data_IF_564433925227
#
_entry.id   IF_564433925227
#
_cell.length_a   1.000
_cell.length_b   1.000
_cell.length_c   1.000
_cell.angle_alpha   90.00
_cell.angle_beta   90.00
_cell.angle_gamma   90.00
#
_symmetry.space_group_name_H-M   'P 1'
#
loop_
_entity.id
_entity.type
_entity.pdbx_description
1 polymer ?
#
# COMPACT_ATOMS: atom_id res chain seq x y z
N UNK A 1 4.60 -17.01 -7.53
CA UNK A 1 4.30 -16.18 -9.25
C UNK A 1 2.66 -16.36 -8.81
N UNK A 2 2.33 -16.68 -8.98
CA UNK A 2 0.80 -16.31 -8.75
C UNK A 2 0.32 -15.48 -7.53
N UNK A 3 0.87 -15.87 -6.44
CA UNK A 3 0.61 -14.43 -5.50
C UNK A 3 0.82 -13.80 -5.37
N UNK A 4 2.26 -13.16 -5.99
CA UNK A 4 2.58 -11.73 -6.53
C UNK A 4 1.33 -11.22 -7.04
N UNK A 5 1.38 -11.70 -8.45
CA UNK A 5 0.33 -11.43 -9.45
C UNK A 5 -0.93 -10.74 -8.61
N UNK A 6 -1.93 -11.45 -7.71
CA UNK A 6 -3.06 -11.20 -7.51
C UNK A 6 -2.73 -10.18 -6.56
N UNK A 7 -1.50 -10.45 -5.67
CA UNK A 7 -1.75 -8.99 -4.88
C UNK A 7 -1.10 -7.34 -5.30
N UNK A 8 -0.67 -7.60 -6.37
CA UNK A 8 -0.12 -6.84 -7.54
C UNK A 8 -1.46 -6.28 -7.83
N UNK A 9 -2.44 -6.77 -8.59
CA UNK A 9 -3.70 -6.86 -8.83
C UNK A 9 -4.77 -5.96 -7.95
N UNK A 10 -4.53 -6.56 -6.78
CA UNK A 10 -5.23 -6.43 -5.62
C UNK A 10 -5.02 -4.63 -4.82
N UNK A 11 -3.50 -4.63 -4.87
CA UNK A 11 -3.23 -3.54 -4.47
C UNK A 11 -3.36 -2.03 -5.37
N UNK A 12 -3.14 -2.50 -6.57
CA UNK A 12 -3.36 -1.67 -7.88
C UNK A 12 -5.14 -1.11 -7.78
N UNK A 13 -6.14 -1.85 -8.10
CA UNK A 13 -7.59 -1.61 -7.07
C UNK A 13 -7.27 -1.20 -5.88
N UNK A 14 -6.80 -1.31 -5.12
CA UNK A 14 -7.03 -0.31 -4.00
C UNK A 14 -6.62 0.81 -3.90
N UNK A 15 -5.10 1.30 -4.75
CA UNK A 15 -4.85 2.44 -5.14
C UNK A 15 -6.27 3.17 -5.73
N UNK A 16 -6.39 2.87 -6.55
CA UNK A 16 -7.76 3.43 -7.36
C UNK A 16 -9.06 4.11 -6.56
N UNK A 17 -9.55 2.75 -5.68
CA UNK A 17 -10.66 2.86 -4.45
C UNK A 17 -10.02 4.66 -3.78
N UNK A 18 -8.14 3.85 -3.10
CA UNK A 18 -7.90 5.57 -2.49
C UNK A 18 -8.03 6.74 -3.23
N UNK A 19 -7.68 6.93 -4.70
CA UNK A 19 -8.28 7.86 -5.51
C UNK A 19 -9.71 8.68 -5.00
N UNK A 20 -10.68 7.70 -5.52
CA UNK A 20 -11.84 8.46 -5.10
C UNK A 20 -12.08 8.37 -3.63
N UNK A 21 -11.50 8.00 -2.72
CA UNK A 21 -12.18 8.69 -1.20
C UNK A 21 -11.10 9.75 -0.92
N UNK A 22 -10.08 9.73 -1.38
CA UNK A 22 -8.64 10.83 -0.49
C UNK A 22 -8.48 11.91 -1.84
N UNK A 23 -8.90 12.96 -1.64
CA UNK A 23 -8.60 14.21 -2.67
C UNK A 23 -7.65 14.63 -2.60
N UNK A 24 -6.31 14.50 -2.12
CA UNK A 24 -5.54 14.82 -1.99
C UNK A 24 -4.32 13.57 -2.95
N UNK A 25 -4.91 12.39 -3.57
CA UNK A 25 -4.32 11.60 -3.50
C UNK A 25 -5.08 11.43 -4.99
N UNK A 26 -4.11 11.97 -6.61
CA UNK A 26 -4.82 11.30 -7.78
C UNK A 26 -3.53 10.67 -8.44
N UNK A 27 -3.99 9.59 -9.43
CA UNK A 27 -3.54 9.09 -10.30
C UNK A 27 -3.86 9.33 -11.85
N UNK A 28 -3.47 9.77 -13.28
CA UNK A 28 -3.19 9.90 -13.86
C UNK A 28 -4.90 9.14 -14.75
N UNK A 29 -4.35 7.64 -14.82
CA UNK A 29 -5.47 6.76 -15.33
C UNK A 29 -5.00 4.94 -14.52
N UNK A 30 -5.95 4.07 -14.61
CA UNK A 30 -5.47 2.66 -13.97
C UNK A 30 -4.46 2.30 -14.18
N UNK A 31 -3.39 2.52 -15.50
CA UNK A 31 -2.43 2.35 -15.86
C UNK A 31 -1.78 2.40 -14.74
N UNK A 32 -1.29 4.03 -14.69
CA UNK A 32 -0.77 4.20 -13.52
C UNK A 32 -1.01 4.26 -12.41
N UNK A 33 -2.36 3.48 -11.96
CA UNK A 33 -2.36 2.86 -10.50
C UNK A 33 -1.76 1.79 -10.51
N UNK A 34 -1.59 0.87 -11.38
CA UNK A 34 -0.64 -0.41 -11.64
C UNK A 34 0.78 0.15 -11.62
N UNK A 35 1.50 0.62 -12.07
CA UNK A 35 2.79 1.29 -11.70
C UNK A 35 2.98 1.62 -10.69
N UNK A 36 1.99 2.39 -9.59
CA UNK A 36 2.25 2.78 -8.60
C UNK A 36 1.83 1.91 -7.80
N UNK A 37 1.12 0.88 -7.55
CA UNK A 37 1.15 -0.58 -7.19
C UNK A 37 2.63 -1.24 -7.07
N UNK A 38 2.92 -1.78 -8.10
CA UNK A 38 4.16 -2.26 -8.40
C UNK A 38 5.92 -1.20 -7.84
N UNK A 39 5.57 -0.20 -8.14
CA UNK A 39 6.70 0.53 -7.37
C UNK A 39 6.37 0.64 -5.88
N UNK A 40 5.60 0.87 -5.66
CA UNK A 40 5.21 0.95 -3.75
C UNK A 40 5.60 -0.45 -3.55
N UNK A 41 5.15 -1.94 -4.18
CA UNK A 41 5.54 -3.15 -4.14
C UNK A 41 7.13 -3.37 -3.54
N UNK A 42 7.93 -2.94 -4.41
CA UNK A 42 9.28 -3.10 -5.00
C UNK A 42 10.02 -2.01 -3.03
N UNK A 43 9.30 -1.05 -2.81
CA UNK A 43 9.78 -0.04 -1.82
C UNK A 43 9.50 -0.81 -0.49
N UNK A 44 8.09 -1.12 -0.30
CA UNK A 44 8.14 -1.90 0.55
C UNK A 44 8.91 -3.30 1.08
N UNK A 45 9.27 -3.66 0.20
CA UNK A 45 10.05 -5.10 -0.14
C UNK A 45 11.41 -4.76 0.53
N UNK A 46 12.22 -3.78 0.19
CA UNK A 46 13.41 -3.12 -0.07
C UNK A 46 13.68 -1.90 0.98
N UNK A 47 12.71 -1.24 1.23
CA UNK A 47 13.05 -0.06 2.16
C UNK A 47 12.54 -0.48 3.55
N UNK A 48 11.31 -1.00 3.85
CA UNK A 48 10.60 -1.41 4.46
C UNK A 48 11.42 -1.93 5.85
N UNK A 49 11.50 -2.89 5.06
CA UNK A 49 12.99 -3.79 6.61
C UNK A 49 14.03 -3.04 7.28
N UNK A 50 14.42 -2.18 6.65
CA UNK A 50 15.67 -1.40 6.91
C UNK A 50 15.14 0.11 7.83
N UNK A 51 14.05 0.44 7.43
CA UNK A 51 13.73 1.64 8.04
C UNK A 51 13.09 1.10 9.35
N UNK A 52 12.42 0.10 9.56
CA UNK A 52 12.18 -0.30 10.49
C UNK A 52 12.78 -0.93 11.32
N UNK A 53 13.99 -1.35 11.00
CA UNK A 53 15.05 -1.67 12.23
C UNK A 53 15.82 -0.62 12.72
N UNK A 54 15.99 0.53 11.87
CA UNK A 54 16.11 1.66 12.37
C UNK A 54 15.82 2.66 13.47
N UNK A 55 14.38 2.55 13.12
CA UNK A 55 13.30 2.59 14.42
C UNK A 55 12.80 1.85 15.22
N UNK A 56 13.42 0.33 14.98
CA UNK A 56 12.85 0.18 16.58
C UNK A 56 12.40 -0.01 18.03
N UNK A 57 13.24 1.23 17.83
CA UNK A 57 13.32 1.68 19.75
C UNK A 57 11.98 2.53 19.34
N UNK A 58 11.68 3.61 18.52
CA UNK A 58 10.67 4.31 18.42
C UNK A 58 9.33 3.90 18.09
N UNK A 59 9.45 2.47 17.72
CA UNK A 59 8.45 1.76 17.33
C UNK A 59 7.73 0.74 18.52
N UNK A 60 8.60 0.25 19.55
CA UNK A 60 8.34 -0.11 21.01
C UNK A 60 7.72 0.93 21.46
N UNK A 61 8.54 1.97 21.82
CA UNK A 61 7.87 3.03 22.84
C UNK A 61 6.75 4.02 22.63
N UNK A 62 6.45 3.83 20.66
CA UNK A 62 5.05 4.06 20.32
C UNK A 62 3.67 2.86 20.05
N UNK A 63 4.36 1.88 20.56
CA UNK A 63 3.44 0.64 20.47
C UNK A 63 3.15 0.48 18.76
N UNK A 64 4.11 0.47 18.04
CA UNK A 64 4.19 0.24 16.63
C UNK A 64 3.26 1.60 16.19
N UNK A 65 3.06 2.81 16.48
CA UNK A 65 2.26 3.58 15.61
C UNK A 65 2.83 4.71 14.84
N UNK A 66 4.56 4.81 15.08
CA UNK A 66 5.08 4.94 13.94
C UNK A 66 5.23 4.27 12.76
N UNK A 67 5.00 3.20 12.74
CA UNK A 67 4.78 1.91 11.66
C UNK A 67 3.97 2.88 10.71
N UNK A 68 2.40 3.72 11.02
CA UNK A 68 1.69 4.06 10.36
C UNK A 68 2.46 5.60 9.91
N UNK A 69 3.43 6.13 10.06
CA UNK A 69 4.03 7.04 9.95
C UNK A 69 4.98 6.61 8.55
N UNK A 70 5.51 5.70 9.19
CA UNK A 70 6.69 5.46 7.77
C UNK A 70 5.24 5.01 6.54
N UNK A 71 4.72 4.14 6.82
CA UNK A 71 3.70 3.75 5.39
C UNK A 71 3.14 4.89 5.21
N UNK A 72 2.96 5.92 5.44
CA UNK A 72 2.71 7.17 4.76
C UNK A 72 3.55 7.55 4.20
N UNK A 73 4.51 8.22 4.64
CA UNK A 73 6.07 8.28 4.22
C UNK A 73 6.25 7.59 2.77
N UNK A 74 6.20 6.43 3.17
CA UNK A 74 6.53 5.80 2.04
C UNK A 74 5.84 5.96 0.41
N UNK A 75 4.18 5.56 1.46
CA UNK A 75 3.32 5.93 -0.10
C UNK A 75 3.64 7.55 -0.58
N UNK A 76 3.94 8.82 0.28
CA UNK A 76 4.47 9.88 -0.08
C UNK A 76 5.59 9.75 -1.37
N UNK A 77 6.38 8.84 -0.61
CA UNK A 77 7.81 8.42 -1.83
C UNK A 77 7.35 8.59 -3.47
N UNK A 78 6.74 7.33 -3.17
CA UNK A 78 6.40 6.29 -4.61
C UNK A 78 5.42 7.61 -5.30
N UNK A 79 4.92 8.97 -5.14
CA UNK A 79 4.02 9.95 -6.03
C UNK A 79 5.36 10.68 -5.51
N UNK A 80 6.73 10.64 -5.56
CA UNK A 80 7.64 11.51 -6.00
C UNK A 80 8.32 10.66 -7.37
N UNK A 81 8.35 9.68 -7.41
CA UNK A 81 8.79 8.72 -7.84
C UNK A 81 7.79 8.15 -9.28
N UNK A 82 6.78 8.52 -8.88
CA UNK A 82 5.68 7.68 -10.31
C UNK A 82 4.88 9.05 -11.15
N UNK A 83 5.54 9.65 -11.77
CA UNK A 83 5.36 11.07 -12.56
C UNK A 83 3.66 11.14 -12.36
N UNK A 84 2.67 10.64 -12.50
CA UNK A 84 1.50 10.51 -13.19
C UNK A 84 0.66 10.23 -11.39
N UNK A 85 1.18 10.03 -10.45
CA UNK A 85 0.86 9.97 -9.29
C UNK A 85 1.04 11.04 -8.07
N UNK A 86 -0.12 11.69 -7.99
CA UNK A 86 0.57 12.88 -7.42
C UNK A 86 -0.30 12.99 -5.98
N UNK A 87 0.23 13.20 -4.51
CA UNK A 87 -0.04 13.78 -3.61
C UNK A 87 -0.11 14.73 -2.70
N UNK A 88 -0.64 15.28 -2.33
CA UNK A 88 -1.11 16.85 -2.05
C UNK A 88 -0.32 16.95 -0.70
N UNK A 89 0.44 16.21 -0.40
CA UNK A 89 1.09 16.41 1.38
C UNK A 89 1.43 15.28 1.84
N UNK A 90 1.57 15.65 3.30
CA UNK A 90 1.57 14.72 3.82
C UNK A 90 0.93 13.81 4.54
N UNK A 91 -0.10 14.87 5.08
CA UNK A 91 -1.38 14.61 5.31
C UNK A 91 -2.29 13.30 4.59
N UNK A 92 -2.48 13.55 3.46
CA UNK A 92 -3.14 13.05 2.47
C UNK A 92 -2.42 11.79 2.31
N UNK A 93 -1.11 11.25 2.36
CA UNK A 93 -0.35 10.30 2.19
C UNK A 93 -0.61 9.66 3.21
N UNK A 94 -0.46 9.97 4.39
CA UNK A 94 -0.61 9.37 5.61
C UNK A 94 -2.64 8.53 5.67
N UNK A 95 -3.09 9.39 5.12
CA UNK A 95 -4.73 8.77 5.57
C UNK A 95 -4.92 7.95 4.25
N UNK A 96 -4.46 8.22 3.14
CA UNK A 96 -4.52 7.52 2.00
C UNK A 96 -3.67 6.29 2.44
N UNK A 97 -2.11 5.53 2.82
CA UNK A 97 -1.94 4.85 3.36
C UNK A 97 -2.36 3.81 4.11
N UNK A 98 -2.75 4.39 5.33
CA UNK A 98 -3.98 3.64 5.83
C UNK A 98 -5.21 2.84 5.46
N UNK A 99 -5.65 3.81 4.63
CA UNK A 99 -7.17 3.70 3.41
C UNK A 99 -6.59 2.32 2.61
N UNK A 100 -5.35 2.36 1.99
CA UNK A 100 -4.79 1.53 1.48
C UNK A 100 -4.63 0.24 2.02
N UNK A 101 -3.95 0.60 3.08
CA UNK A 101 -3.74 -1.08 3.51
C UNK A 101 -5.03 -1.60 4.04
N UNK A 102 -6.11 -0.94 4.70
CA UNK A 102 -6.96 -1.54 4.86
C UNK A 102 -8.26 -2.51 3.93
N UNK A 103 -7.96 -1.59 2.82
CA UNK A 103 -8.52 -1.92 1.44
C UNK A 103 -7.72 -3.17 1.51
N UNK A 104 -6.49 -3.05 0.83
CA UNK A 104 -5.09 -4.39 0.32
C UNK A 104 -5.75 -5.04 1.35
N UNK A 105 -6.29 -5.20 2.95
CA UNK A 105 -5.76 -6.43 3.66
C UNK A 105 -7.00 -7.10 3.30
N UNK A 106 -8.53 -5.90 3.28
CA UNK A 106 -9.96 -6.55 2.81
C UNK A 106 -9.85 -7.61 1.81
N UNK A 107 -9.63 -7.17 1.02
CA UNK A 107 -9.29 -7.51 -0.38
C UNK A 107 -8.66 -9.02 -0.15
N UNK A 108 -7.33 -8.23 0.28
CA UNK A 108 -6.43 -9.54 0.39
C UNK A 108 -7.09 -10.87 0.93
N UNK A 109 -8.04 -10.72 2.11
CA UNK A 109 -8.12 -12.21 2.79
C UNK A 109 -9.80 -12.42 2.53
N UNK A 110 -10.15 -11.65 1.47
CA UNK A 110 -11.26 -12.26 0.50
C UNK A 110 -10.98 -13.07 -0.67
N UNK A 111 -10.32 -12.63 -1.02
CA UNK A 111 -9.45 -13.61 -2.51
C UNK A 111 -8.67 -14.93 -1.64
N UNK A 112 -7.88 -14.63 -0.76
CA UNK A 112 -6.84 -15.65 -0.71
C UNK A 112 -7.65 -16.66 0.00
N UNK A 113 -9.15 -16.18 0.86
CA UNK A 113 -9.92 -17.07 1.63
C UNK A 113 -10.36 -17.74 0.31
N UNK A 114 -10.99 -17.21 -0.26
CA UNK A 114 -11.39 -18.11 -1.82
C UNK A 114 -10.41 -19.15 -2.30
N UNK A 115 -9.70 -18.71 -2.53
CA UNK A 115 -8.37 -19.77 -3.41
C UNK A 115 -8.35 -20.88 -2.35
N UNK A 116 -7.97 -20.66 -1.11
CA UNK A 116 -7.79 -21.49 0.01
C UNK A 116 -9.14 -22.56 -0.25
N UNK A 117 -10.78 -22.36 -0.09
CA UNK A 117 -11.29 -22.97 -0.20
C UNK A 117 -11.53 -23.63 -1.39
N UNK A 118 -11.12 -23.34 -2.87
CA UNK A 118 -11.06 -24.15 -4.13
C UNK A 118 -10.20 -25.24 -3.89
N UNK A 119 -8.73 -24.87 -2.87
CA UNK A 119 -8.02 -25.17 -3.20
C UNK A 119 -7.79 -26.64 -2.19
N UNK A 120 -8.67 -26.58 -1.24
CA UNK A 120 -8.79 -27.09 0.28
C UNK A 120 -10.20 -27.53 0.42
N UNK A 121 -11.81 -28.09 -0.21
CA UNK A 121 -12.79 -28.13 0.17
C UNK A 121 -12.73 -28.97 1.10
N UNK A 122 -13.28 -28.79 2.26
CA UNK A 122 -13.26 -29.40 3.41
C UNK A 122 -15.24 -29.38 3.43
#
# INVERSE_FOLDING_TARGET
MGRFLIKWIINSLAILIVTYIVKGIQVASPLTAIVVALVLGIINTFLRPFIILITLPINIFTLGLFTFFINGFLFYLVSKIVKDFVILGFWPAFFGSLLFSAISLFLSLMVIKKEDQLLFPS
#
